data_IF_623163621329
#
_entry.id   IF_623163621329
#
_cell.length_a   1.000
_cell.length_b   1.000
_cell.length_c   1.000
_cell.angle_alpha   90.00
_cell.angle_beta   90.00
_cell.angle_gamma   90.00
#
_symmetry.space_group_name_H-M   'P 1'
#
loop_
_entity.id
_entity.type
_entity.pdbx_description
1 polymer ?
#
# COMPACT_ATOMS: atom_id res chain seq x y z
N UNK A 1 49.09 -54.02 -19.46
CA UNK A 1 48.47 -52.77 -18.61
C UNK A 1 48.23 -51.85 -19.00
N UNK A 2 48.50 -51.15 -19.98
CA UNK A 2 48.14 -49.90 -20.56
C UNK A 2 46.80 -49.37 -21.23
N UNK A 3 46.07 -50.02 -21.90
CA UNK A 3 45.01 -49.59 -22.38
C UNK A 3 44.51 -49.77 -21.23
N UNK A 4 44.32 -49.96 -20.07
CA UNK A 4 43.12 -49.96 -18.97
C UNK A 4 42.92 -48.36 -18.67
N UNK A 5 44.30 -47.61 -18.22
CA UNK A 5 44.76 -46.31 -17.88
C UNK A 5 43.98 -45.69 -18.62
N UNK A 6 44.31 -45.62 -20.03
CA UNK A 6 43.44 -44.66 -21.10
C UNK A 6 42.37 -44.86 -20.92
N UNK A 7 41.59 -45.88 -20.87
CA UNK A 7 39.90 -45.70 -20.94
C UNK A 7 39.42 -45.04 -19.37
N UNK A 8 40.23 -45.32 -18.26
CA UNK A 8 39.87 -44.42 -17.03
C UNK A 8 39.83 -42.77 -17.01
N UNK A 9 41.18 -42.45 -17.95
CA UNK A 9 41.67 -41.29 -18.08
C UNK A 9 40.17 -40.50 -18.43
N UNK A 10 40.15 -40.89 -20.34
CA UNK A 10 38.78 -40.39 -20.53
C UNK A 10 37.56 -40.35 -20.84
N UNK A 11 37.20 -41.67 -19.70
CA UNK A 11 35.94 -41.59 -18.66
C UNK A 11 35.94 -40.50 -17.90
N UNK A 12 37.13 -40.62 -16.89
CA UNK A 12 37.08 -38.74 -15.94
C UNK A 12 37.04 -37.71 -16.45
N UNK A 13 37.70 -37.59 -17.59
CA UNK A 13 37.82 -36.11 -18.37
C UNK A 13 36.46 -36.06 -19.03
N UNK A 14 35.69 -36.61 -19.18
CA UNK A 14 34.24 -37.13 -20.05
C UNK A 14 33.37 -36.36 -18.91
N UNK A 15 33.72 -37.19 -17.65
CA UNK A 15 32.56 -36.91 -16.28
C UNK A 15 33.21 -35.37 -15.64
N UNK A 16 33.89 -35.07 -15.76
CA UNK A 16 34.36 -33.50 -15.44
C UNK A 16 33.61 -32.51 -16.16
N UNK A 17 33.57 -32.88 -17.57
CA UNK A 17 33.37 -31.71 -18.61
C UNK A 17 31.63 -32.14 -18.36
N UNK A 18 30.99 -33.12 -17.81
CA UNK A 18 29.38 -32.99 -17.88
C UNK A 18 28.96 -32.66 -16.28
N UNK A 19 29.94 -32.78 -15.41
CA UNK A 19 29.93 -31.94 -14.11
C UNK A 19 29.84 -30.76 -13.99
N UNK A 20 31.00 -29.88 -14.79
CA UNK A 20 30.98 -28.77 -15.75
C UNK A 20 29.93 -27.83 -16.13
N UNK A 21 29.64 -28.94 -16.67
CA UNK A 21 28.56 -28.23 -17.59
C UNK A 21 27.10 -28.35 -16.71
N UNK A 22 27.05 -29.34 -15.87
CA UNK A 22 25.55 -29.03 -15.21
C UNK A 22 25.98 -28.25 -14.02
N UNK A 23 27.15 -27.96 -13.81
CA UNK A 23 27.29 -26.26 -12.87
C UNK A 23 27.01 -25.20 -13.52
N UNK A 24 27.26 -24.91 -15.07
CA UNK A 24 27.22 -23.67 -16.10
C UNK A 24 25.57 -23.59 -15.81
N UNK A 25 25.34 -24.98 -16.09
CA UNK A 25 23.51 -24.60 -16.56
C UNK A 25 22.82 -24.34 -15.20
N UNK A 26 23.10 -25.18 -14.12
CA UNK A 26 22.33 -24.76 -12.44
C UNK A 26 22.76 -23.18 -12.50
N UNK A 27 24.00 -22.36 -12.53
CA UNK A 27 24.63 -21.41 -12.02
C UNK A 27 23.95 -20.63 -13.38
N UNK A 28 23.34 -20.44 -14.17
CA UNK A 28 22.52 -19.81 -15.55
C UNK A 28 20.66 -19.77 -14.73
N UNK A 29 20.48 -20.68 -14.04
CA UNK A 29 19.41 -20.75 -13.20
C UNK A 29 19.31 -19.89 -12.23
N UNK A 30 20.20 -20.20 -11.47
CA UNK A 30 20.41 -19.81 -9.97
C UNK A 30 21.28 -17.80 -10.23
N UNK A 31 20.54 -16.65 -11.43
CA UNK A 31 21.35 -15.53 -11.09
C UNK A 31 20.60 -14.87 -9.76
N UNK A 32 22.30 -14.65 -9.01
CA UNK A 32 22.20 -14.09 -7.85
C UNK A 32 21.05 -12.81 -7.56
N UNK A 33 19.73 -12.60 -7.93
CA UNK A 33 18.90 -11.57 -7.44
C UNK A 33 19.43 -10.85 -6.16
N UNK A 34 19.68 -9.80 -6.27
CA UNK A 34 19.86 -8.65 -5.35
C UNK A 34 18.38 -8.77 -4.35
N UNK A 35 18.39 -8.66 -3.08
CA UNK A 35 16.71 -8.53 -2.34
C UNK A 35 16.12 -7.17 -2.95
N UNK A 36 16.96 -6.29 -2.87
CA UNK A 36 15.84 -5.15 -4.58
C UNK A 36 15.29 -5.71 -5.76
N UNK A 37 15.89 -6.50 -5.87
CA UNK A 37 15.22 -6.97 -7.33
C UNK A 37 14.52 -7.64 -7.06
N UNK A 38 14.66 -8.95 -6.48
CA UNK A 38 13.47 -9.65 -5.89
C UNK A 38 12.47 -9.09 -5.31
N UNK A 39 12.27 -8.29 -4.24
CA UNK A 39 11.44 -7.73 -4.15
C UNK A 39 10.48 -6.76 -4.81
N UNK A 40 11.45 -5.55 -6.46
CA UNK A 40 10.76 -5.83 -7.51
C UNK A 40 9.95 -6.57 -8.20
N UNK A 41 10.19 -7.65 -8.20
CA UNK A 41 9.87 -8.91 -8.80
C UNK A 41 8.47 -9.65 -8.35
N UNK A 42 8.44 -9.47 -6.76
CA UNK A 42 7.78 -9.85 -6.20
C UNK A 42 6.18 -8.64 -5.95
N UNK A 43 6.73 -7.94 -5.84
CA UNK A 43 5.70 -6.64 -6.06
C UNK A 43 4.82 -6.55 -7.73
N UNK A 44 6.02 -6.68 -8.89
CA UNK A 44 4.71 -6.72 -10.02
C UNK A 44 4.42 -8.22 -10.24
N UNK A 45 4.32 -9.36 -9.51
CA UNK A 45 3.45 -10.40 -10.32
C UNK A 45 2.04 -10.23 -8.63
N UNK A 46 2.82 -10.00 -8.02
CA UNK A 46 1.35 -9.58 -7.10
C UNK A 46 0.18 -8.46 -7.69
N UNK A 47 0.83 -7.54 -8.08
CA UNK A 47 0.41 -6.35 -9.07
C UNK A 47 -0.60 -6.96 -9.85
N UNK A 48 0.31 -7.76 -11.17
CA UNK A 48 -0.60 -8.49 -11.70
C UNK A 48 -1.72 -9.47 -11.44
N UNK A 49 -1.49 -10.12 -10.34
CA UNK A 49 -2.51 -10.48 -9.98
C UNK A 49 -3.78 -10.07 -9.39
N UNK A 50 -3.52 -9.23 -8.72
CA UNK A 50 -4.41 -8.31 -8.00
C UNK A 50 -5.05 -7.60 -9.38
N UNK A 51 -5.11 -6.58 -10.32
CA UNK A 51 -5.58 -6.64 -11.46
C UNK A 51 -6.21 -7.46 -11.90
N UNK A 52 -6.32 -8.99 -11.92
CA UNK A 52 -7.08 -9.78 -12.70
C UNK A 52 -7.89 -10.39 -11.28
N UNK A 53 -8.13 -9.63 -10.28
CA UNK A 53 -8.90 -9.91 -8.91
C UNK A 53 -8.59 -11.18 -8.12
N UNK A 54 -7.49 -11.62 -8.89
CA UNK A 54 -6.95 -12.99 -8.52
C UNK A 54 -6.16 -12.64 -6.91
N UNK A 55 -7.38 -12.42 -5.97
CA UNK A 55 -6.24 -12.09 -4.48
C UNK A 55 -5.50 -12.67 -3.79
N UNK A 56 -6.24 -13.91 -3.93
CA UNK A 56 -5.45 -15.18 -2.89
C UNK A 56 -4.50 -15.33 -3.34
N UNK A 57 -4.22 -15.69 -4.79
CA UNK A 57 -2.87 -16.04 -5.16
C UNK A 57 -1.93 -14.50 -5.32
N UNK A 58 -2.46 -13.74 -5.35
CA UNK A 58 -2.03 -12.04 -5.08
C UNK A 58 -0.62 -11.78 -3.79
N UNK A 59 -2.00 -12.49 -2.53
CA UNK A 59 -1.43 -12.14 -1.44
C UNK A 59 0.09 -12.93 -0.74
N UNK A 60 0.42 -14.09 -1.34
CA UNK A 60 1.46 -14.60 -0.58
C UNK A 60 2.65 -14.01 -1.87
N UNK A 61 2.54 -13.05 -2.76
CA UNK A 61 3.93 -12.46 -3.31
C UNK A 61 4.05 -11.57 -2.49
N UNK A 62 2.72 -10.51 -1.87
CA UNK A 62 3.01 -9.34 -1.07
C UNK A 62 3.53 -9.48 0.25
N UNK A 63 3.16 -10.92 0.84
CA UNK A 63 3.52 -11.43 2.07
C UNK A 63 5.30 -11.53 2.29
N UNK A 64 5.12 -11.86 1.07
CA UNK A 64 7.17 -12.20 0.84
C UNK A 64 7.68 -10.89 0.71
N UNK A 65 7.29 -9.77 -0.15
CA UNK A 65 7.71 -9.04 -0.58
C UNK A 65 7.85 -8.34 0.41
N UNK A 66 7.00 -7.97 1.75
CA UNK A 66 6.85 -7.22 2.91
C UNK A 66 8.04 -7.98 4.35
N UNK A 67 8.70 -9.17 3.62
CA UNK A 67 9.87 -9.46 4.28
C UNK A 67 11.13 -8.80 4.24
N UNK A 68 11.15 -8.41 2.56
CA UNK A 68 12.29 -7.98 2.21
C UNK A 68 12.52 -6.64 1.86
N UNK A 69 11.27 -5.83 2.09
CA UNK A 69 11.17 -4.32 2.35
C UNK A 69 9.65 -3.97 3.02
N UNK A 70 10.32 -3.00 3.73
CA UNK A 70 8.95 -2.95 4.57
C UNK A 70 8.55 -0.59 4.28
N UNK A 71 7.38 -0.76 3.71
CA UNK A 71 6.96 0.61 3.20
C UNK A 71 5.91 0.93 3.31
N UNK A 72 5.56 1.98 3.17
CA UNK A 72 3.82 2.35 3.02
C UNK A 72 3.47 1.52 1.82
N UNK A 73 3.88 2.01 0.37
CA UNK A 73 3.20 1.28 -0.78
C UNK A 73 3.13 -0.58 -0.51
N UNK A 74 4.02 -0.82 -0.12
CA UNK A 74 3.78 -2.48 0.01
C UNK A 74 2.69 -2.80 1.29
N UNK A 75 2.35 -1.76 2.06
CA UNK A 75 1.23 -1.94 3.26
C UNK A 75 0.09 -1.78 2.83
N UNK A 76 -0.15 -0.61 2.16
CA UNK A 76 -0.86 -0.25 0.84
C UNK A 76 -1.22 -1.84 -0.21
N UNK A 77 -0.37 -2.11 -0.60
CA UNK A 77 -0.66 -3.14 -1.36
C UNK A 77 -1.00 -4.42 -1.00
N UNK A 78 -1.09 -4.91 0.70
CA UNK A 78 -1.71 -5.68 1.59
C UNK A 78 -2.85 -5.15 1.80
N UNK A 79 -2.87 -3.76 2.29
CA UNK A 79 -4.56 -3.54 2.59
C UNK A 79 -5.63 -4.00 1.30
N UNK A 80 -4.85 -3.22 0.65
CA UNK A 80 -5.85 -3.54 -1.59
C UNK A 80 -6.27 -5.41 -0.86
N UNK A 81 -5.27 -6.22 -1.63
CA UNK A 81 -5.29 -7.49 -0.96
C UNK A 81 -6.27 -8.03 -0.10
N UNK A 82 -6.09 -7.54 1.10
CA UNK A 82 -7.08 -7.91 2.10
C UNK A 82 -8.55 -7.45 2.21
N UNK A 83 -8.39 -5.94 1.36
CA UNK A 83 -9.69 -5.59 1.35
C UNK A 83 -10.53 -6.16 0.23
N UNK A 84 -9.75 -6.87 -1.71
CA UNK A 84 -10.44 -7.78 -2.45
C UNK A 84 -11.00 -8.98 -1.95
N UNK A 85 -10.33 -9.82 -0.50
CA UNK A 85 -10.45 -10.74 -0.27
C UNK A 85 -11.91 -10.41 1.25
N UNK A 86 -12.11 -9.17 1.38
CA UNK A 86 -13.21 -8.96 2.57
C UNK A 86 -12.74 -9.62 3.82
N UNK A 87 -11.12 -9.48 4.07
CA UNK A 87 -10.83 -9.62 4.96
C UNK A 87 -10.33 -8.54 5.92
N UNK A 88 -11.45 -7.81 6.54
CA UNK A 88 -11.62 -6.66 6.46
C UNK A 88 -10.07 -6.18 8.27
N UNK A 89 -10.66 -7.21 9.01
CA UNK A 89 -9.66 -7.59 10.34
C UNK A 89 -8.01 -7.57 9.44
N UNK A 90 -7.32 -7.91 8.41
CA UNK A 90 -6.40 -7.80 8.36
C UNK A 90 -6.06 -6.75 7.47
N UNK A 91 -6.85 -6.35 6.31
CA UNK A 91 -7.15 -4.93 6.13
C UNK A 91 -6.68 -3.72 6.57
N UNK A 92 -7.48 -3.62 8.09
CA UNK A 92 -7.33 -2.42 9.19
C UNK A 92 -5.98 -2.68 9.56
N UNK A 93 -5.44 -3.77 9.90
CA UNK A 93 -3.91 -3.98 10.17
C UNK A 93 -3.06 -3.05 9.11
N UNK A 94 -3.33 -3.37 7.72
CA UNK A 94 -1.98 -2.73 7.06
C UNK A 94 -2.21 -1.33 6.91
N UNK A 95 -3.65 -0.96 6.98
CA UNK A 95 -3.72 0.79 6.73
C UNK A 95 -3.19 1.43 7.30
N UNK A 96 -3.25 0.66 8.98
CA UNK A 96 -2.49 1.51 9.97
C UNK A 96 -1.19 1.19 10.19
N UNK A 97 -0.29 0.13 9.71
CA UNK A 97 0.99 0.15 9.25
C UNK A 97 1.38 1.21 8.20
N UNK A 98 0.34 1.58 7.05
CA UNK A 98 0.75 2.39 6.27
C UNK A 98 0.99 3.80 6.20
N UNK A 99 -0.09 4.08 7.48
CA UNK A 99 0.30 5.85 7.61
C UNK A 99 1.25 5.58 8.93
N UNK A 100 1.22 4.65 9.66
CA UNK A 100 2.37 4.45 10.79
C UNK A 100 3.75 4.46 10.02
N UNK A 101 3.95 4.30 9.05
CA UNK A 101 5.72 4.09 8.39
C UNK A 101 5.88 5.15 7.80
N UNK A 102 4.98 5.86 7.00
CA UNK A 102 4.75 6.82 6.03
C UNK A 102 3.62 8.25 6.26
N UNK A 103 3.59 8.72 7.88
CA UNK A 103 2.53 9.41 8.05
C UNK A 103 2.39 10.81 7.01
N UNK A 104 2.87 10.96 6.27
CA UNK A 104 3.26 12.32 5.79
C UNK A 104 2.46 12.30 4.13
N UNK A 105 1.60 10.91 4.03
CA UNK A 105 1.42 10.94 2.73
C UNK A 105 -0.59 11.30 3.08
N UNK A 106 -0.69 11.93 2.45
CA UNK A 106 -2.61 12.61 2.54
C UNK A 106 -3.01 11.19 2.05
N UNK A 107 -2.87 10.72 1.09
CA UNK A 107 -4.03 9.82 0.48
C UNK A 107 -4.43 8.53 1.43
N UNK A 108 -3.06 8.41 2.34
CA UNK A 108 -2.69 6.80 3.05
C UNK A 108 -3.99 7.74 4.08
N UNK A 109 -4.00 8.36 5.42
CA UNK A 109 -5.05 8.53 5.81
C UNK A 109 -6.58 9.03 5.38
N UNK A 110 -6.92 9.27 4.08
CA UNK A 110 -7.87 9.85 3.13
C UNK A 110 -8.54 8.29 3.48
N UNK A 111 -7.96 6.99 2.90
CA UNK A 111 -8.06 6.03 2.26
C UNK A 111 -8.26 5.32 3.55
N UNK A 112 -7.38 5.31 4.81
CA UNK A 112 -7.72 5.01 6.20
C UNK A 112 -8.92 5.64 7.12
N UNK A 113 -9.71 7.28 6.69
CA UNK A 113 -10.74 7.06 7.38
C UNK A 113 -12.03 7.43 6.17
N UNK A 114 -12.11 6.62 5.12
CA UNK A 114 -12.49 5.80 4.54
C UNK A 114 -12.94 4.31 4.43
N UNK A 115 -11.62 3.56 4.82
CA UNK A 115 -11.98 2.48 4.89
C UNK A 115 -12.75 2.30 6.68
N UNK A 116 -12.33 2.81 7.95
CA UNK A 116 -13.33 3.23 9.00
C UNK A 116 -14.54 3.12 8.86
N UNK A 117 -14.79 4.52 8.03
CA UNK A 117 -16.46 4.70 7.94
C UNK A 117 -17.30 4.03 7.05
N UNK A 118 -16.94 3.41 5.99
CA UNK A 118 -17.46 2.44 5.15
C UNK A 118 -17.27 0.97 5.18
N UNK A 119 -16.58 0.31 5.85
CA UNK A 119 -16.34 -1.03 5.92
C UNK A 119 -16.36 -1.24 7.07
N UNK A 120 -15.57 -0.48 8.33
CA UNK A 120 -15.88 -1.09 9.85
C UNK A 120 -17.05 -0.32 10.12
N UNK A 121 -17.65 0.32 9.81
CA UNK A 121 -19.09 1.36 10.07
C UNK A 121 -18.45 1.79 11.64
N UNK A 122 -17.23 2.55 11.72
CA UNK A 122 -16.93 2.57 12.66
C UNK A 122 -17.79 3.68 13.33
N UNK A 123 -17.74 4.04 14.60
CA UNK A 123 -18.19 5.29 15.25
C UNK A 123 -17.69 6.77 14.28
N UNK A 124 -18.57 7.87 14.97
CA UNK A 124 -18.05 9.03 14.21
C UNK A 124 -16.42 9.51 14.93
N UNK A 125 -16.52 9.77 16.37
CA UNK A 125 -15.09 9.99 17.25
C UNK A 125 -13.73 8.68 16.70
N UNK A 126 -13.98 7.61 16.23
CA UNK A 126 -12.97 7.18 15.79
C UNK A 126 -12.60 7.60 14.60
N UNK A 127 -13.69 7.83 13.22
CA UNK A 127 -12.95 7.80 12.11
C UNK A 127 -12.64 9.31 12.23
N UNK A 128 -13.06 10.08 12.95
CA UNK A 128 -13.09 11.86 13.10
C UNK A 128 -11.55 11.73 13.92
N UNK A 129 -11.08 10.89 14.75
CA UNK A 129 -9.59 10.81 15.35
C UNK A 129 -8.44 10.25 14.07
N UNK A 130 -9.32 9.75 12.99
CA UNK A 130 -8.43 9.14 11.89
C UNK A 130 -8.34 10.70 10.89
N UNK A 131 -8.94 11.33 10.56
CA UNK A 131 -8.90 12.31 10.08
C UNK A 131 -8.16 13.50 10.85
N UNK A 132 -7.92 13.69 12.27
CA UNK A 132 -7.66 14.65 13.05
C UNK A 132 -6.26 14.32 13.12
N UNK A 133 -5.85 12.91 13.11
CA UNK A 133 -4.00 12.64 13.34
C UNK A 133 -3.47 12.94 11.63
N UNK A 134 -4.12 13.07 10.51
CA UNK A 134 -4.03 12.59 9.13
C UNK A 134 -3.72 14.55 8.91
N UNK A 135 -4.48 14.89 9.23
CA UNK A 135 -4.32 16.63 9.37
C UNK A 135 -3.39 17.61 9.88
N UNK A 136 -2.62 16.82 11.28
CA UNK A 136 -1.40 17.17 12.28
C UNK A 136 -0.78 16.43 11.54
N UNK A 137 -0.36 15.49 11.05
CA UNK A 137 1.22 14.95 10.49
C UNK A 137 1.12 15.65 8.83
N UNK A 138 0.30 15.84 8.31
CA UNK A 138 0.43 16.35 7.57
C UNK A 138 0.42 18.24 6.89
N UNK A 139 0.53 18.91 7.74
CA UNK A 139 0.65 19.84 8.24
C UNK A 139 -1.04 20.70 7.56
N UNK A 140 -2.06 20.28 7.98
CA UNK A 140 -3.29 20.62 7.54
C UNK A 140 -3.55 20.05 5.78
N UNK A 141 -2.48 19.55 5.21
CA UNK A 141 -3.38 19.01 3.55
C UNK A 141 -4.69 19.26 3.28
N UNK A 142 -4.58 19.86 1.93
CA UNK A 142 -6.22 20.38 1.61
C UNK A 142 -7.09 19.73 1.19
N UNK A 143 -7.01 18.51 0.90
CA UNK A 143 -7.87 17.58 0.93
C UNK A 143 -8.12 16.47 2.08
N UNK A 144 -7.20 16.64 2.78
CA UNK A 144 -7.63 15.78 4.50
C UNK A 144 -8.51 17.34 5.04
N UNK A 145 -8.47 18.45 4.53
CA UNK A 145 -9.17 19.12 5.51
C UNK A 145 -10.68 19.19 4.97
N UNK A 146 -10.82 19.27 3.15
CA UNK A 146 -12.08 19.36 2.78
C UNK A 146 -12.67 18.25 2.75
N UNK A 147 -12.12 17.09 2.99
CA UNK A 147 -13.20 15.60 2.93
C UNK A 147 -13.50 15.52 4.41
N UNK A 148 -12.73 15.81 5.92
CA UNK A 148 -13.10 16.13 7.10
C UNK A 148 -14.47 16.97 7.06
N UNK A 149 -14.50 18.12 6.67
CA UNK A 149 -15.26 19.39 6.00
C UNK A 149 -16.66 18.28 5.63
N UNK A 150 -16.46 17.50 4.55
CA UNK A 150 -17.43 16.78 4.26
C UNK A 150 -18.20 15.32 4.91
N UNK A 151 -17.07 15.00 5.95
CA UNK A 151 -17.98 13.95 6.48
C UNK A 151 -18.19 14.66 7.84
N UNK A 152 -18.13 15.39 8.52
CA UNK A 152 -18.89 16.66 9.61
C UNK A 152 -20.39 16.51 8.83
N UNK A 153 -20.19 17.46 7.73
CA UNK A 153 -21.55 17.84 6.96
C UNK A 153 -22.15 16.28 6.68
N UNK A 154 -21.48 15.14 6.35
CA UNK A 154 -22.74 14.23 6.26
C UNK A 154 -23.44 13.67 7.45
N UNK A 155 -22.68 13.92 8.76
CA UNK A 155 -22.67 13.33 9.78
C UNK A 155 -23.61 14.90 10.67
N UNK A 156 -24.18 15.65 10.35
CA UNK A 156 -24.73 17.19 10.61
C UNK A 156 -24.23 17.80 11.39
N UNK A 157 -22.50 17.30 11.23
CA UNK A 157 -21.72 18.50 12.30
C UNK A 157 -21.47 19.84 11.62
N UNK A 158 -22.49 20.56 11.50
CA UNK A 158 -22.59 21.89 10.34
C UNK A 158 -21.60 22.83 10.97
N UNK A 159 -21.89 23.04 12.27
CA UNK A 159 -20.68 24.36 12.88
C UNK A 159 -18.88 23.91 12.86
N UNK A 160 -19.06 22.72 13.15
CA UNK A 160 -17.69 22.07 12.72
C UNK A 160 -17.13 22.22 11.36
N UNK A 161 -17.97 21.88 10.06
CA UNK A 161 -17.86 21.41 9.39
C UNK A 161 -17.33 23.20 8.66
N UNK A 162 -18.29 24.02 9.12
CA UNK A 162 -17.80 25.51 8.52
C UNK A 162 -16.15 26.09 8.93
N UNK A 163 -15.97 25.41 10.67
CA UNK A 163 -14.50 25.89 11.00
C UNK A 163 -13.67 25.21 9.65
N UNK A 164 -13.82 23.78 9.45
CA UNK A 164 -12.70 23.19 8.42
C UNK A 164 -12.59 24.09 6.84
N UNK A 165 -14.13 24.37 6.51
CA UNK A 165 -14.22 24.98 5.63
C UNK A 165 -13.53 26.20 5.32
N UNK A 166 -13.64 27.15 6.17
CA UNK A 166 -12.92 28.09 6.82
C UNK A 166 -11.35 28.04 6.54
N UNK A 167 -10.80 27.02 7.07
CA UNK A 167 -9.20 26.76 7.17
C UNK A 167 -8.99 26.24 5.41
N UNK A 168 -9.75 25.72 4.70
CA UNK A 168 -9.75 25.34 3.53
C UNK A 168 -9.35 26.38 2.70
N UNK A 169 -10.29 27.71 3.29
CA UNK A 169 -10.00 28.74 1.84
C UNK A 169 -8.71 29.35 2.85
N UNK A 170 -8.05 29.68 4.08
CA UNK A 170 -6.79 29.96 4.03
C UNK A 170 -5.89 29.08 3.70
N UNK A 171 -5.89 27.94 3.59
CA UNK A 171 -4.63 27.16 2.72
C UNK A 171 -4.87 27.69 1.12
N UNK A 172 -5.82 27.25 0.50
CA UNK A 172 -5.95 27.16 -0.62
C UNK A 172 -7.40 28.54 -1.49
N UNK A 173 -6.51 29.83 -1.51
CA UNK A 173 -7.56 30.89 -1.70
C UNK A 173 -8.42 31.18 -3.68
N UNK A 174 -7.58 29.34 -4.09
CA UNK A 174 -8.37 29.59 -5.23
C UNK A 174 -9.69 29.43 -5.43
N UNK A 175 -10.42 28.44 -4.17
CA UNK A 175 -11.47 27.76 -4.46
C UNK A 175 -12.30 28.27 -3.39
N UNK A 176 -11.93 29.62 -2.82
CA UNK A 176 -13.06 30.12 -1.81
C UNK A 176 -14.06 30.83 -1.83
N UNK A 177 -14.57 30.88 -3.21
CA UNK A 177 -15.60 31.16 -3.59
C UNK A 177 -16.73 29.41 -3.34
N UNK A 178 -16.04 28.69 -4.00
CA UNK A 178 -16.97 27.62 -3.83
C UNK A 178 -17.06 27.07 -2.23
N UNK A 179 -16.46 26.93 -1.69
CA UNK A 179 -16.10 26.82 0.15
C UNK A 179 -16.96 27.75 1.06
N UNK A 180 -17.08 28.97 0.18
CA UNK A 180 -18.04 30.21 0.84
C UNK A 180 -19.27 29.72 0.16
N UNK A 181 -19.61 29.55 -0.85
CA UNK A 181 -20.63 28.70 -1.02
C UNK A 181 -21.58 28.01 -0.28
N UNK A 182 -20.64 26.67 -0.16
CA UNK A 182 -20.72 25.32 1.00
C UNK A 182 -21.30 26.35 2.34
N UNK A 183 -20.38 27.18 2.90
CA UNK A 183 -20.51 27.40 4.29
C UNK A 183 -21.85 28.32 4.40
N UNK A 184 -22.14 28.92 3.40
CA UNK A 184 -23.45 29.48 3.61
C UNK A 184 -24.49 28.80 3.35
N UNK A 185 -24.46 27.44 2.75
CA UNK A 185 -25.60 26.29 2.42
C UNK A 185 -25.75 26.07 3.66
N UNK A 186 -24.67 25.46 4.26
CA UNK A 186 -24.84 24.73 5.77
C UNK A 186 -25.48 25.78 6.84
N UNK A 187 -25.39 27.27 6.53
CA UNK A 187 -25.57 28.42 7.42
C UNK A 187 -27.22 28.17 7.87
N UNK A 188 -27.73 28.37 6.37
CA UNK A 188 -29.15 27.92 6.31
C UNK A 188 -29.93 26.59 6.42
N UNK A 189 -29.32 25.82 6.81
CA UNK A 189 -29.87 24.75 7.43
C UNK A 189 -29.74 24.55 8.69
N UNK A 190 -29.37 25.25 9.34
CA UNK A 190 -28.91 25.43 10.78
C UNK A 190 -30.34 26.20 11.71
#
# INVERSE_FOLDING_TARGET
>A
MINSYKKYISFFVFLLVVVGIFFIINRSRDSVTTPSSTYRELITAGHKLYLQEKYEEALPYFKKAVLLEQSDRIYRSLYSVYLGLKDYKNAEIYIKKSVGINGEIPNNWLEYASFENYYMKAPFDVVSQVYLKGLEVTKNNIDLVTNYAGYLTENKKYNEAIVYLKKAIAIDPTRKDAFQAEINSLQKGL
#
